data_IF_940331003599
#
_entry.id   IF_940331003599
#
_cell.length_a   1.000
_cell.length_b   1.000
_cell.length_c   1.000
_cell.angle_alpha   90.00
_cell.angle_beta   90.00
_cell.angle_gamma   90.00
#
_symmetry.space_group_name_H-M   'P 1'
#
loop_
_entity.id
_entity.type
_entity.pdbx_description
1 polymer ?
#
# COMPACT_ATOMS: atom_id res chain seq x y z
N UNK A 1 7.15 -8.99 5.05
CA UNK A 1 7.62 -8.76 3.61
C UNK A 1 6.96 -8.34 2.59
N UNK A 2 7.10 -7.30 1.67
CA UNK A 2 6.31 -7.08 0.67
C UNK A 2 7.28 -7.39 -0.78
N UNK A 3 8.73 -8.15 -0.88
CA UNK A 3 9.33 -7.94 -1.60
C UNK A 3 10.64 -8.57 -1.10
N UNK A 4 11.35 -9.64 -2.07
CA UNK A 4 12.83 -10.22 -1.75
C UNK A 4 13.96 -8.80 -1.91
N UNK A 5 15.24 -9.18 -1.77
CA UNK A 5 16.26 -7.92 -1.49
C UNK A 5 16.41 -7.21 -2.65
N UNK A 6 16.30 -7.66 -3.58
CA UNK A 6 16.31 -7.57 -5.19
C UNK A 6 15.23 -6.76 -5.54
N UNK A 7 14.67 -6.55 -4.73
CA UNK A 7 12.84 -6.13 -4.95
C UNK A 7 12.20 -6.40 -5.96
N UNK A 8 11.94 -7.89 -5.73
CA UNK A 8 11.10 -8.80 -6.95
C UNK A 8 10.46 -9.42 -5.64
N UNK A 9 8.88 -9.50 -6.53
CA UNK A 9 7.78 -10.24 -5.48
C UNK A 9 7.98 -12.00 -6.00
N UNK A 10 8.46 -12.43 -4.66
CA UNK A 10 8.58 -13.94 -5.21
C UNK A 10 7.29 -14.34 -5.64
N UNK A 11 7.50 -15.66 -6.25
CA UNK A 11 5.97 -16.24 -6.68
C UNK A 11 5.24 -17.15 -5.67
N UNK A 12 5.85 -17.35 -4.39
CA UNK A 12 5.73 -18.00 -3.64
C UNK A 12 4.43 -16.88 -2.31
N UNK A 13 4.72 -15.82 -3.05
CA UNK A 13 3.92 -14.50 -2.42
C UNK A 13 2.69 -14.25 -3.37
N UNK A 14 2.94 -14.66 -4.61
CA UNK A 14 1.85 -14.47 -6.20
C UNK A 14 0.59 -15.21 -5.51
N UNK A 15 -0.48 -14.94 -4.11
CA UNK A 15 -1.64 -15.59 -4.27
C UNK A 15 -2.76 -14.88 -4.88
N UNK A 16 -3.56 -15.90 -6.06
CA UNK A 16 -4.75 -15.18 -6.78
C UNK A 16 -5.63 -14.81 -6.17
N UNK A 17 -6.15 -15.53 -4.32
CA UNK A 17 -7.44 -14.66 -3.48
C UNK A 17 -6.71 -13.65 -3.12
N UNK A 18 -5.17 -13.43 -2.71
CA UNK A 18 -5.26 -12.22 -2.34
C UNK A 18 -5.21 -10.66 -3.18
N UNK A 19 -4.32 -11.70 -4.25
CA UNK A 19 -4.86 -10.21 -5.84
C UNK A 19 -5.93 -10.39 -6.05
N UNK A 20 -7.38 -11.14 -5.80
CA UNK A 20 -8.91 -10.91 -6.23
C UNK A 20 -9.54 -9.91 -5.05
N UNK A 21 -8.63 -10.16 -3.49
CA UNK A 21 -8.95 -9.43 -2.54
C UNK A 21 -8.52 -7.87 -2.76
N UNK A 22 -7.53 -7.29 -2.86
CA UNK A 22 -6.61 -6.47 -3.63
C UNK A 22 -6.87 -5.57 -4.53
N UNK A 23 -7.16 -6.30 -6.02
CA UNK A 23 -8.18 -5.53 -6.91
C UNK A 23 -9.46 -4.76 -6.78
N UNK A 24 -10.04 -6.03 -6.17
CA UNK A 24 -12.14 -5.88 -5.58
C UNK A 24 -11.56 -4.64 -4.93
N UNK A 25 -10.83 -4.38 -3.56
CA UNK A 25 -10.55 -3.19 -3.04
C UNK A 25 -10.16 -2.18 -3.49
N UNK A 26 -9.66 -1.90 -4.53
CA UNK A 26 -8.84 -0.89 -5.54
C UNK A 26 -10.18 -0.27 -6.17
N UNK A 27 -11.29 -1.19 -6.15
CA UNK A 27 -12.58 -0.69 -7.70
C UNK A 27 -13.26 0.36 -6.47
N UNK A 28 -13.44 0.42 -5.01
CA UNK A 28 -13.91 1.21 -4.69
C UNK A 28 -12.95 2.60 -3.84
N UNK A 29 -11.90 2.81 -4.34
CA UNK A 29 -11.09 3.99 -4.16
C UNK A 29 -11.44 4.88 -4.93
N UNK A 30 -11.62 6.26 -4.33
CA UNK A 30 -11.12 7.67 -5.30
C UNK A 30 -10.16 7.76 -5.54
N UNK A 31 -9.07 7.45 -5.04
CA UNK A 31 -7.58 7.66 -5.14
C UNK A 31 -6.88 6.29 -4.54
N UNK A 32 -5.48 6.31 -5.32
CA UNK A 32 -4.62 5.28 -5.45
C UNK A 32 -3.53 5.93 -5.15
N UNK A 33 -2.82 5.75 -4.14
CA UNK A 33 -1.34 5.97 -3.44
C UNK A 33 0.04 5.08 -3.95
N UNK A 34 0.58 5.39 -4.39
CA UNK A 34 1.64 4.07 -4.34
C UNK A 34 2.95 4.95 -4.52
N UNK A 35 4.21 4.42 -4.36
CA UNK A 35 5.41 4.73 -4.37
C UNK A 35 5.71 4.24 -5.89
N UNK A 36 6.70 4.55 -6.92
CA UNK A 36 7.15 4.92 -8.61
C UNK A 36 7.85 3.09 -8.61
N UNK A 37 7.96 2.60 -7.59
CA UNK A 37 8.12 0.59 -8.29
C UNK A 37 6.64 0.06 -7.68
N UNK A 38 6.05 0.92 -6.80
CA UNK A 38 4.61 0.29 -6.63
C UNK A 38 3.29 0.18 -7.53
N UNK A 39 3.66 0.35 -8.67
CA UNK A 39 2.08 0.38 -9.69
C UNK A 39 1.64 -0.78 -9.72
N UNK A 40 0.25 -1.07 -9.53
CA UNK A 40 -0.15 -2.00 -9.63
C UNK A 40 -0.72 -1.99 -11.49
N UNK A 41 -0.97 -3.64 -11.60
CA UNK A 41 -1.06 -4.04 -12.81
C UNK A 41 -2.31 -4.27 -13.20
N UNK A 42 -3.32 -4.06 -12.33
CA UNK A 42 -4.46 -4.76 -12.74
C UNK A 42 -5.67 -3.98 -13.31
N UNK A 43 -6.97 -4.26 -13.69
CA UNK A 43 -7.99 -3.88 -14.42
C UNK A 43 -8.14 -2.47 -13.93
N UNK A 44 -8.46 -1.41 -15.13
CA UNK A 44 -8.73 -0.35 -14.97
C UNK A 44 -7.46 0.23 -14.19
N UNK A 45 -6.42 -0.11 -14.26
CA UNK A 45 -5.04 0.95 -13.83
C UNK A 45 -4.94 2.23 -14.27
N UNK A 46 -5.62 2.32 -15.48
CA UNK A 46 -5.44 3.46 -16.09
C UNK A 46 -6.47 4.44 -15.82
N UNK A 47 -7.18 3.90 -15.82
CA UNK A 47 -8.22 4.91 -15.48
C UNK A 47 -8.23 5.48 -13.90
N UNK A 48 -7.86 5.16 -13.29
CA UNK A 48 -7.72 5.47 -11.68
C UNK A 48 -6.96 7.03 -11.71
N UNK A 49 -7.75 7.72 -10.57
CA UNK A 49 -6.82 9.06 -9.88
C UNK A 49 -5.63 8.12 -9.03
N UNK A 50 -4.77 9.19 -9.46
CA UNK A 50 -2.88 8.22 -8.75
C UNK A 50 -2.54 9.44 -8.05
N UNK A 51 -1.36 9.43 -6.87
CA UNK A 51 -0.65 9.97 -6.63
C UNK A 51 0.63 8.92 -6.51
N UNK A 52 1.52 9.63 -7.44
CA UNK A 52 2.61 8.50 -7.14
C UNK A 52 3.84 9.11 -6.06
N UNK A 53 4.13 9.10 -5.19
CA UNK A 53 4.85 9.50 -3.91
C UNK A 53 6.40 9.62 -4.45
N UNK A 54 7.35 10.28 -4.65
CA UNK A 54 8.14 10.68 -5.07
C UNK A 54 8.69 11.99 -4.83
N UNK A 55 10.23 12.12 -4.60
CA UNK A 55 11.56 12.81 -4.39
C UNK A 55 12.02 13.51 -5.77
N UNK A 56 11.33 13.18 -7.00
CA UNK A 56 11.85 13.79 -8.31
C UNK A 56 11.13 15.24 -8.81
N UNK A 57 10.25 15.54 -8.17
CA UNK A 57 9.80 17.21 -7.93
C UNK A 57 9.61 17.92 -6.87
N UNK A 58 9.70 19.32 -6.70
CA UNK A 58 9.32 19.38 -5.57
C UNK A 58 7.98 19.58 -4.42
N UNK A 59 7.56 19.29 -5.68
CA UNK A 59 5.84 19.39 -5.09
C UNK A 59 5.02 18.50 -5.53
N UNK A 60 4.10 19.13 -6.59
CA UNK A 60 3.70 18.48 -7.30
C UNK A 60 3.50 18.52 -8.74
N UNK A 61 3.65 17.76 -9.86
CA UNK A 61 3.83 17.74 -11.47
C UNK A 61 2.45 16.40 -12.00
N UNK A 62 2.49 16.69 -13.04
CA UNK A 62 1.69 16.20 -13.94
C UNK A 62 2.54 14.65 -14.57
N UNK A 63 1.98 13.36 -14.11
CA UNK A 63 2.73 12.66 -14.40
C UNK A 63 2.80 12.10 -16.19
N UNK A 64 4.11 12.35 -16.74
CA UNK A 64 4.08 12.38 -18.10
C UNK A 64 3.48 11.67 -19.45
N UNK A 65 3.01 10.59 -18.57
CA UNK A 65 2.84 9.63 -19.68
C UNK A 65 1.23 9.27 -19.18
N UNK A 66 0.71 9.21 -18.10
CA UNK A 66 -0.56 8.68 -17.05
C UNK A 66 -1.43 9.60 -16.86
N UNK A 67 -2.37 9.91 -17.17
CA UNK A 67 -3.36 10.58 -17.21
C UNK A 67 -4.02 10.62 -15.79
N UNK A 68 -4.59 11.38 -15.20
CA UNK A 68 -5.21 11.53 -13.80
C UNK A 68 -3.91 10.70 -12.86
N UNK A 69 -2.82 11.28 -13.28
CA UNK A 69 -2.10 11.08 -12.40
C UNK A 69 -1.24 12.22 -11.96
N UNK A 70 -0.87 12.39 -10.55
CA UNK A 70 -0.12 13.83 -10.39
C UNK A 70 1.29 12.76 -9.51
N UNK A 71 2.72 12.85 -9.74
CA UNK A 71 3.83 12.87 -8.82
C UNK A 71 3.73 13.96 -7.40
N UNK A 72 3.98 13.57 -6.40
CA UNK A 72 3.87 14.69 -5.69
C UNK A 72 4.95 13.60 -4.79
N UNK A 73 5.36 15.30 -4.06
CA UNK A 73 6.72 15.17 -3.23
C UNK A 73 5.64 15.72 -1.49
N UNK A 74 5.23 14.81 -0.52
CA UNK A 74 5.03 15.30 0.57
C UNK A 74 5.54 16.19 1.74
N UNK A 75 6.79 16.04 1.06
CA UNK A 75 7.71 17.40 1.66
C UNK A 75 7.32 18.93 0.99
N UNK A 76 6.43 18.67 -0.51
CA UNK A 76 6.52 20.12 -0.75
C UNK A 76 5.23 20.69 -0.95
N UNK A 77 4.06 19.67 -0.57
CA UNK A 77 2.68 19.78 -0.92
C UNK A 77 1.79 18.39 0.09
N UNK A 78 1.06 19.31 0.68
CA UNK A 78 -0.16 18.41 1.61
C UNK A 78 -0.86 17.36 0.54
N UNK A 79 -1.55 16.72 1.16
CA UNK A 79 -2.36 15.41 0.68
C UNK A 79 -3.52 16.20 0.42
N UNK A 80 -3.71 17.27 0.53
CA UNK A 80 -5.39 18.10 0.76
C UNK A 80 -5.00 18.87 -0.44
N UNK A 81 -3.93 19.19 -1.09
CA UNK A 81 -3.39 20.10 -2.34
C UNK A 81 -3.59 19.18 -3.05
N UNK A 82 -3.06 18.04 -3.01
CA UNK A 82 -2.26 16.73 -3.94
C UNK A 82 -3.95 16.72 -4.71
N UNK A 83 -4.60 16.65 -3.70
CA UNK A 83 -5.82 15.52 -4.17
C UNK A 83 -6.87 16.82 -4.56
N UNK A 84 -6.89 18.17 -4.47
CA UNK A 84 -7.09 19.20 -5.36
C UNK A 84 -7.07 19.52 -6.10
N UNK A 85 -5.81 19.32 -6.12
CA UNK A 85 -4.95 19.22 -7.88
C UNK A 85 -4.88 18.18 -8.50
N UNK A 86 -5.49 16.95 -8.21
CA UNK A 86 -5.68 15.57 -9.10
C UNK A 86 -7.15 16.05 -9.66
N UNK A 87 -8.26 16.82 -8.76
CA UNK A 87 -9.35 16.73 -9.40
C UNK A 87 -10.29 15.23 -8.78
N UNK A 88 -9.94 14.92 -8.05
CA UNK A 88 -10.55 13.59 -7.53
C UNK A 88 -11.81 13.76 -6.58
N UNK A 89 -12.75 13.00 -7.00
CA UNK A 89 -14.04 12.40 -6.18
C UNK A 89 -13.85 12.50 -4.73
N UNK A 90 -14.52 12.72 -3.98
CA UNK A 90 -14.25 12.34 -2.78
C UNK A 90 -14.78 11.01 -2.26
N UNK A 91 -14.00 10.75 -1.33
CA UNK A 91 -13.96 9.32 -1.19
C UNK A 91 -12.77 8.40 -0.65
N UNK A 92 -12.80 7.10 -0.82
CA UNK A 92 -11.64 6.44 0.06
C UNK A 92 -10.52 6.61 -0.76
N UNK A 93 -8.96 6.67 0.11
CA UNK A 93 -7.77 6.99 -0.42
C UNK A 93 -7.51 5.42 -0.04
N UNK A 94 -6.81 4.53 -1.07
CA UNK A 94 -6.12 3.63 -1.22
C UNK A 94 -4.64 3.70 -1.15
N UNK A 95 -4.02 3.27 -0.56
CA UNK A 95 -2.36 3.01 0.17
C UNK A 95 -1.64 1.82 -0.28
N UNK A 96 -1.46 1.57 -1.18
CA UNK A 96 -0.81 0.24 -1.87
C UNK A 96 0.34 -0.04 -1.52
N UNK A 97 1.12 0.99 -0.89
CA UNK A 97 2.84 0.39 -0.50
C UNK A 97 3.64 0.80 -1.72
N UNK A 98 4.47 1.20 -1.59
CA UNK A 98 5.71 0.50 -0.99
C UNK A 98 6.07 0.50 0.65
N UNK A 99 6.71 0.55 1.53
CA UNK A 99 7.40 0.51 2.48
C UNK A 99 7.25 2.00 3.21
N UNK A 100 8.34 2.81 2.65
CA UNK A 100 7.97 4.35 2.21
C UNK A 100 6.85 5.05 2.47
N UNK A 101 5.78 4.65 1.93
CA UNK A 101 4.97 5.00 1.23
C UNK A 101 4.00 4.85 2.43
N UNK A 102 3.82 3.83 3.21
CA UNK A 102 3.27 3.10 4.37
C UNK A 102 3.15 3.69 5.47
N UNK A 103 5.16 4.29 5.53
CA UNK A 103 4.97 4.98 6.73
C UNK A 103 4.99 6.22 6.66
N UNK A 104 4.63 6.81 5.75
CA UNK A 104 3.99 8.18 5.44
C UNK A 104 2.80 8.09 6.30
N UNK A 105 1.90 7.22 5.57
CA UNK A 105 0.35 7.21 5.97
C UNK A 105 0.49 6.37 7.34
N UNK A 106 1.39 5.46 7.82
CA UNK A 106 1.27 5.31 9.08
C UNK A 106 0.92 6.38 10.45
N UNK A 107 2.26 7.52 9.54
CA UNK A 107 2.51 8.87 10.75
C UNK A 107 0.86 10.09 10.44
N UNK A 108 0.26 9.87 9.36
CA UNK A 108 -0.93 10.49 9.02
C UNK A 108 -2.32 9.42 9.84
N UNK A 109 -2.15 8.34 9.90
CA UNK A 109 -3.01 7.24 10.22
C UNK A 109 -3.68 6.58 9.52
N UNK A 110 -4.00 5.52 9.36
CA UNK A 110 -5.16 4.62 8.75
C UNK A 110 -6.85 4.81 9.29
N UNK A 111 -7.45 3.91 8.65
CA UNK A 111 -8.87 4.25 9.22
C UNK A 111 -8.66 2.47 9.17
N UNK A 112 -8.11 1.79 8.01
CA UNK A 112 -8.07 0.65 7.81
C UNK A 112 -6.10 0.12 7.49
N UNK A 113 -6.25 -1.03 7.83
CA UNK A 113 -4.67 -1.78 7.02
C UNK A 113 -5.24 -3.53 7.00
N UNK A 114 -5.33 -3.31 5.86
CA UNK A 114 -5.43 -4.79 4.92
C UNK A 114 -3.93 -5.61 5.50
N UNK A 115 -3.84 -6.52 6.23
CA UNK A 115 -2.30 -6.80 6.29
C UNK A 115 -2.55 -8.75 5.85
N UNK A 116 -2.38 -8.97 4.84
CA UNK A 116 -2.24 -10.55 4.24
C UNK A 116 -0.91 -11.04 4.56
N UNK A 117 -1.11 -12.12 5.13
CA UNK A 117 0.45 -13.13 5.00
C UNK A 117 0.33 -14.24 4.59
N UNK A 118 1.53 -14.76 3.88
CA UNK A 118 1.53 -16.54 3.40
C UNK A 118 2.71 -17.15 4.44
N UNK A 119 2.14 -18.23 4.89
CA UNK A 119 2.46 -19.41 5.58
C UNK A 119 3.78 -19.73 5.18
N UNK A 120 4.78 -20.17 6.23
CA UNK A 120 5.63 -20.80 5.86
C UNK A 120 7.21 -19.98 4.78
N UNK A 121 6.47 -18.72 3.89
CA UNK A 121 7.41 -17.86 3.31
C UNK A 121 8.28 -17.21 3.83
N UNK A 122 9.34 -16.88 4.06
CA UNK A 122 10.41 -16.13 4.56
C UNK A 122 11.57 -15.76 3.78
N UNK A 123 11.42 -14.11 3.92
CA UNK A 123 12.29 -13.33 2.64
C UNK A 123 13.44 -12.30 3.59
N UNK A 124 14.55 -13.48 4.10
CA UNK A 124 15.97 -12.88 4.53
C UNK A 124 16.11 -11.60 3.58
N UNK A 125 16.37 -10.38 4.35
CA UNK A 125 16.91 -9.13 3.80
C UNK A 125 16.31 -8.72 3.12
N UNK A 126 14.62 -8.99 2.79
CA UNK A 126 13.71 -8.63 2.10
C UNK A 126 12.94 -7.29 2.46
N UNK A 127 12.32 -6.74 1.77
CA UNK A 127 11.72 -5.17 2.29
C UNK A 127 10.34 -5.49 3.01
N UNK A 128 10.62 -4.98 4.17
CA UNK A 128 9.39 -4.74 5.47
C UNK A 128 8.09 -3.99 5.06
N UNK A 129 7.08 -4.43 5.15
CA UNK A 129 5.44 -3.43 4.76
C UNK A 129 6.34 -2.39 5.33
N UNK A 130 6.69 -2.34 6.86
CA UNK A 130 7.16 -0.53 7.42
C UNK A 130 8.38 -0.95 7.66
N UNK A 131 9.41 0.52 7.63
CA UNK A 131 10.76 0.69 7.45
C UNK A 131 11.01 0.26 8.93
N UNK A 132 10.18 0.19 9.98
CA UNK A 132 10.19 -0.09 11.14
C UNK A 132 10.52 -1.92 11.81
N UNK A 133 10.57 -2.42 10.61
CA UNK A 133 10.02 -3.66 11.40
C UNK A 133 11.79 -5.03 11.42
N UNK A 134 11.75 -5.32 12.22
CA UNK A 134 12.98 -5.57 12.79
C UNK A 134 12.81 -7.19 13.78
N UNK A 135 13.70 -7.73 13.90
CA UNK A 135 13.92 -9.14 15.11
C UNK A 135 12.89 -8.98 15.94
N UNK A 136 12.84 -8.11 17.04
CA UNK A 136 12.22 -7.22 18.07
C UNK A 136 10.88 -6.48 17.73
N UNK A 137 10.51 -6.36 16.70
CA UNK A 137 9.10 -5.51 15.64
C UNK A 137 8.48 -5.89 14.64
N UNK A 138 7.13 -6.64 14.77
CA UNK A 138 6.41 -6.92 14.10
C UNK A 138 5.39 -5.91 13.39
N UNK A 139 5.14 -6.50 12.27
CA UNK A 139 3.54 -5.38 12.11
C UNK A 139 2.71 -4.98 12.75
N UNK A 140 2.42 -6.18 13.69
CA UNK A 140 1.55 -6.18 14.45
C UNK A 140 1.86 -5.33 15.88
N UNK A 141 2.82 -5.28 16.46
CA UNK A 141 3.36 -4.06 17.30
C UNK A 141 3.48 -2.55 16.69
N UNK A 142 3.42 -2.69 15.20
CA UNK A 142 3.50 -0.81 14.80
C UNK A 142 1.89 -0.75 14.63
N UNK A 143 0.78 -1.70 14.03
CA UNK A 143 0.07 -1.24 14.01
C UNK A 143 -1.09 -0.56 15.20
N UNK A 144 -0.42 -1.57 16.29
CA UNK A 144 -0.95 -1.39 18.02
C UNK A 144 -0.28 -0.05 18.09
N UNK A 145 0.85 0.13 18.35
CA UNK A 145 1.17 1.04 18.57
C UNK A 145 0.40 2.77 17.86
N UNK A 146 0.27 2.12 16.68
CA UNK A 146 -0.53 3.44 15.73
C UNK A 146 -2.30 3.49 16.41
N UNK A 147 -2.73 2.68 17.39
CA UNK A 147 -3.77 2.42 17.79
C UNK A 147 -5.44 1.73 17.05
N UNK A 148 -4.60 1.07 15.68
CA UNK A 148 -5.46 -0.16 15.49
C UNK A 148 -5.27 -1.25 16.17
N UNK A 149 -6.75 -1.72 15.94
CA UNK A 149 -6.98 -3.18 16.49
C UNK A 149 -7.23 -4.40 15.20
N UNK A 150 -6.97 -5.76 15.68
CA UNK A 150 -6.91 -6.42 14.58
C UNK A 150 -8.42 -7.16 14.77
N UNK A 151 -8.76 -7.35 13.27
CA UNK A 151 -10.13 -8.23 13.44
C UNK A 151 -9.91 -9.29 13.56
N UNK A 152 -10.82 -10.51 13.05
CA UNK A 152 -10.58 -11.57 13.08
C UNK A 152 -9.94 -12.13 11.81
N UNK A 153 -8.94 -13.18 12.30
CA UNK A 153 -8.17 -13.65 11.12
C UNK A 153 -8.84 -14.62 10.02
N UNK A 154 -8.90 -14.28 8.33
CA UNK A 154 -9.76 -14.73 7.68
C UNK A 154 -8.68 -15.60 6.71
N UNK A 155 -9.44 -16.96 6.40
CA UNK A 155 -8.44 -17.41 5.50
C UNK A 155 -9.11 -17.14 4.16
N UNK A 156 -7.58 -16.83 2.84
CA UNK A 156 -7.94 -16.46 1.69
C UNK A 156 -7.79 -17.77 0.83
N UNK A 157 -6.84 -18.56 0.93
CA UNK A 157 -6.20 -19.54 0.63
C UNK A 157 -5.65 -20.44 1.40
N UNK A 158 -6.35 -21.28 2.08
CA UNK A 158 -5.61 -22.58 3.02
C UNK A 158 -4.70 -23.45 2.50
N UNK A 159 -4.77 -23.46 1.01
CA UNK A 159 -3.75 -24.25 0.60
C UNK A 159 -2.53 -23.88 0.14
N UNK A 160 -2.43 -22.13 -0.37
CA UNK A 160 -1.08 -21.52 0.18
C UNK A 160 -1.02 -20.85 1.60
N UNK A 161 -1.57 -21.37 2.14
CA UNK A 161 -1.73 -20.74 3.99
C UNK A 161 -1.45 -19.33 3.69
N UNK A 162 -2.43 -18.72 2.89
CA UNK A 162 -2.20 -17.25 2.40
C UNK A 162 -3.83 -16.63 3.58
N UNK A 163 -3.35 -15.52 4.58
CA UNK A 163 -4.41 -15.21 5.52
C UNK A 163 -4.95 -13.73 5.62
N UNK A 164 -5.63 -13.02 5.89
CA UNK A 164 -5.64 -11.94 6.08
C UNK A 164 -5.77 -11.17 7.34
N UNK A 165 -5.78 -10.28 8.25
CA UNK A 165 -6.39 -9.53 9.16
C UNK A 165 -6.61 -8.43 8.57
N UNK A 166 -7.70 -7.83 9.15
CA UNK A 166 -8.31 -6.14 8.86
C UNK A 166 -8.10 -5.39 10.37
N UNK A 167 -7.29 -4.40 10.04
CA UNK A 167 -7.00 -3.87 11.38
C UNK A 167 -7.46 -2.35 11.36
N UNK A 168 -8.34 -2.16 12.08
CA UNK A 168 -9.22 -0.96 12.20
C UNK A 168 -9.02 -0.34 13.26
N UNK A 169 -9.18 1.19 13.66
CA UNK A 169 -9.61 2.14 15.16
C UNK A 169 -10.75 1.81 15.46
#
# INVERSE_FOLDING_TARGET
MLADAERRIPPALVVEADQKFFHGSLEHAAVVVHGRRSHEGGPRADTRHRLVVTRSVPSLAPHPTLPKTLLWNPQGASLEEAWTRLGAPDGMLAVIGGGDVNQIFLDRGFDAFHLSRVAGVRLPGGRPVFPGIGPNRTADDILTQRGLKPGPQRALDPVAGATLVTWQR
#
